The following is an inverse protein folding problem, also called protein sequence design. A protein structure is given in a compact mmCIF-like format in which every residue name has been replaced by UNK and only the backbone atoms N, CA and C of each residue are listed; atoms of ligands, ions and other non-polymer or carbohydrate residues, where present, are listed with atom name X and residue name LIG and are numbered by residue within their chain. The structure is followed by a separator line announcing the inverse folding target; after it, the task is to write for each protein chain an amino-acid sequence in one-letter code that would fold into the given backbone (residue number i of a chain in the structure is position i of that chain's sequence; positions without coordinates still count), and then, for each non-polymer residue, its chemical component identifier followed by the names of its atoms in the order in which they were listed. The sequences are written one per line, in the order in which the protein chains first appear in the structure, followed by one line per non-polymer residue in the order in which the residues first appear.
data_IF_905996986977
#
_entry.id   IF_905996986977
#
_cell.length_a   1.000
_cell.length_b   1.000
_cell.length_c   1.000
_cell.angle_alpha   90.00
_cell.angle_beta   90.00
_cell.angle_gamma   90.00
#
_symmetry.space_group_name_H-M   'P 1'
#
loop_
_entity.id
_entity.type
_entity.pdbx_description
1 polymer ?
#
# COMPACT_ATOMS: atom_id res chain seq x y z
N UNK A 1 3.61 16.18 -3.92
CA UNK A 1 3.37 17.43 -4.42
C UNK A 1 4.53 18.10 -3.70
N UNK A 2 5.56 18.57 -4.61
CA UNK A 2 6.32 19.48 -3.85
C UNK A 2 5.98 21.47 -3.71
N UNK A 3 5.85 21.68 -3.11
CA UNK A 3 5.59 23.00 -2.87
C UNK A 3 5.94 23.70 -3.89
N UNK A 4 4.84 24.70 -4.33
CA UNK A 4 5.28 25.49 -5.34
C UNK A 4 6.06 26.75 -5.49
N UNK A 5 6.63 26.74 -4.05
CA UNK A 5 7.54 27.26 -3.60
C UNK A 5 8.15 27.13 -2.25
N UNK A 6 9.58 26.72 -2.40
CA UNK A 6 10.40 26.21 -1.41
C UNK A 6 10.54 27.60 -0.06
N UNK A 7 10.17 27.20 1.04
CA UNK A 7 10.30 28.34 2.19
C UNK A 7 11.21 29.44 1.79
N UNK A 8 11.55 30.21 1.93
CA UNK A 8 13.38 31.31 1.30
C UNK A 8 14.61 30.50 2.20
N UNK A 9 14.26 29.89 2.91
CA UNK A 9 15.89 29.06 3.82
C UNK A 9 16.08 27.84 3.10
N UNK A 10 15.08 27.57 2.27
CA UNK A 10 15.46 26.22 1.78
C UNK A 10 16.18 26.73 0.62
N UNK A 11 16.53 28.00 -0.15
CA UNK A 11 17.48 28.37 -1.22
C UNK A 11 18.62 28.62 -0.78
N UNK A 12 18.76 28.45 0.74
CA UNK A 12 19.71 28.65 1.68
C UNK A 12 20.53 27.86 1.77
N UNK A 13 19.81 26.39 2.02
CA UNK A 13 20.34 25.33 2.23
C UNK A 13 21.53 25.02 1.18
N UNK A 14 22.50 24.41 1.97
CA UNK A 14 23.98 24.10 0.70
C UNK A 14 23.55 23.29 -0.17
N UNK A 15 23.77 23.23 -1.61
CA UNK A 15 23.58 22.53 -2.72
C UNK A 15 24.18 21.21 -2.23
N UNK A 16 23.70 20.06 -3.14
CA UNK A 16 23.94 18.65 -2.88
C UNK A 16 23.23 18.08 -1.97
N UNK A 17 22.76 18.30 -1.37
CA UNK A 17 21.42 17.39 -0.55
C UNK A 17 21.07 16.47 -1.21
N UNK A 18 20.70 16.09 -2.54
CA UNK A 18 19.97 14.95 -3.14
C UNK A 18 21.56 14.02 -3.36
N UNK A 19 22.68 14.54 -2.99
CA UNK A 19 23.87 13.89 -3.07
C UNK A 19 24.46 13.14 -2.32
N UNK A 20 23.96 13.75 -1.57
CA UNK A 20 24.63 13.69 0.21
C UNK A 20 23.48 12.46 0.62
N UNK A 21 22.19 12.57 0.16
CA UNK A 21 21.43 11.22 0.62
C UNK A 21 21.24 10.22 -0.27
N UNK A 22 22.11 10.23 -1.42
CA UNK A 22 22.45 9.14 -2.19
C UNK A 22 23.54 8.51 -1.76
N UNK A 23 24.14 9.19 -0.91
CA UNK A 23 25.64 9.04 -0.34
C UNK A 23 25.61 8.27 1.01
N UNK A 24 24.62 8.96 2.05
CA UNK A 24 24.17 8.24 3.07
C UNK A 24 23.22 6.79 2.98
N UNK A 25 22.98 6.27 1.73
CA UNK A 25 22.18 5.19 1.21
C UNK A 25 20.53 5.16 2.15
N UNK A 26 20.48 6.63 2.79
CA UNK A 26 18.73 6.93 3.24
C UNK A 26 18.02 6.57 2.35
N UNK A 27 17.06 5.22 2.15
CA UNK A 27 16.21 5.08 0.48
C UNK A 27 14.89 6.44 0.60
N UNK A 28 14.25 6.69 -0.06
CA UNK A 28 14.04 7.85 -1.04
C UNK A 28 12.06 7.40 -0.37
N UNK A 29 11.97 8.46 0.54
CA UNK A 29 10.65 8.41 0.87
C UNK A 29 10.51 7.79 2.67
N UNK A 30 12.07 7.75 3.18
CA UNK A 30 12.02 7.14 4.31
C UNK A 30 11.47 8.08 5.36
N UNK A 31 10.48 7.37 6.58
CA UNK A 31 9.59 8.10 7.15
C UNK A 31 10.61 8.80 8.28
N UNK A 32 10.32 10.12 8.47
CA UNK A 32 11.22 10.15 10.08
C UNK A 32 9.82 11.01 11.03
N UNK A 33 10.27 11.30 12.14
CA UNK A 33 9.47 11.87 13.74
C UNK A 33 10.30 12.77 14.25
N UNK A 34 9.78 14.12 14.11
CA UNK A 34 10.41 15.45 15.01
C UNK A 34 9.05 15.73 15.83
N UNK A 35 9.74 15.99 16.96
CA UNK A 35 9.57 16.55 18.37
C UNK A 35 8.11 17.27 18.24
N UNK A 36 7.40 17.64 19.25
CA UNK A 36 6.53 18.74 19.79
C UNK A 36 7.28 20.07 19.37
N UNK A 37 8.82 19.79 19.27
CA UNK A 37 9.58 20.96 19.80
C UNK A 37 10.14 21.18 18.35
N UNK A 38 9.84 21.01 17.49
CA UNK A 38 11.00 20.56 16.26
C UNK A 38 12.20 19.97 16.14
N UNK A 39 12.33 19.40 16.95
CA UNK A 39 14.05 18.80 17.15
C UNK A 39 14.17 17.12 16.77
N UNK A 40 15.12 16.53 15.93
CA UNK A 40 15.30 16.05 15.59
C UNK A 40 15.89 14.85 16.55
N UNK A 41 15.32 13.85 16.98
CA UNK A 41 15.95 12.93 17.76
C UNK A 41 16.78 11.53 16.59
N UNK A 42 18.00 11.80 16.83
CA UNK A 42 18.95 10.23 15.71
C UNK A 42 18.57 8.66 16.17
N UNK A 43 18.47 8.80 17.60
CA UNK A 43 18.77 7.40 18.07
C UNK A 43 16.58 6.76 18.01
N UNK A 44 16.20 7.68 17.98
CA UNK A 44 14.68 7.56 17.91
C UNK A 44 14.62 6.89 16.11
N UNK A 45 15.16 7.80 15.23
CA UNK A 45 14.65 7.86 13.66
C UNK A 45 15.89 6.96 13.12
N UNK A 46 16.82 6.54 13.81
CA UNK A 46 17.74 5.32 13.26
C UNK A 46 16.90 3.93 12.75
N UNK A 47 15.49 3.91 13.87
CA UNK A 47 14.79 2.61 13.40
C UNK A 47 13.95 2.64 12.31
N UNK A 48 14.01 3.73 11.59
CA UNK A 48 13.31 3.67 10.12
C UNK A 48 14.40 3.69 8.93
N UNK A 49 16.19 3.74 9.39
CA UNK A 49 17.06 3.06 8.75
C UNK A 49 17.69 1.97 8.72
N UNK A 50 16.83 1.39 10.28
CA UNK A 50 17.14 -0.07 10.10
C UNK A 50 17.20 -1.22 8.85
N UNK A 51 17.88 -2.19 8.77
CA UNK A 51 17.93 -2.81 7.66
C UNK A 51 16.36 -4.07 7.21
N UNK A 52 15.48 -3.89 8.95
CA UNK A 52 14.44 -4.32 8.57
C UNK A 52 13.05 -3.55 8.33
N UNK A 53 13.57 -2.36 8.01
CA UNK A 53 12.83 -1.12 7.41
C UNK A 53 13.02 -1.01 6.33
N UNK A 54 14.19 -0.90 6.07
CA UNK A 54 15.27 -0.57 4.86
C UNK A 54 14.73 -1.46 3.44
N UNK A 55 14.57 -3.16 4.13
CA UNK A 55 13.93 -3.89 3.03
C UNK A 55 12.22 -4.01 3.58
N UNK A 56 11.33 -2.90 3.94
CA UNK A 56 10.46 -3.02 3.64
C UNK A 56 9.47 -2.25 2.85
N UNK A 57 8.18 -2.74 2.02
CA UNK A 57 8.02 -1.33 1.44
C UNK A 57 7.40 -0.37 2.11
N UNK A 58 7.53 0.81 1.64
CA UNK A 58 7.16 2.29 1.83
C UNK A 58 6.06 2.52 2.84
N UNK A 59 4.94 1.86 2.42
CA UNK A 59 3.40 2.00 2.68
C UNK A 59 3.71 1.08 4.91
N UNK A 60 4.47 -0.19 4.50
CA UNK A 60 5.01 -0.52 6.10
C UNK A 60 5.47 0.47 6.79
N UNK A 61 6.71 1.01 6.45
CA UNK A 61 7.26 2.22 6.71
C UNK A 61 6.48 2.76 7.42
N UNK A 62 5.47 3.87 6.34
CA UNK A 62 4.75 4.58 6.89
C UNK A 62 3.36 4.19 8.22
N UNK A 63 3.14 3.08 7.74
CA UNK A 63 2.32 2.69 9.03
C UNK A 63 3.53 2.78 10.38
N UNK A 64 4.45 1.89 9.71
CA UNK A 64 4.66 1.92 11.67
C UNK A 64 5.23 3.17 12.03
N UNK A 65 5.79 4.11 11.16
CA UNK A 65 5.60 5.38 11.54
C UNK A 65 4.54 6.56 12.19
N UNK A 66 3.78 6.36 11.69
CA UNK A 66 2.33 6.13 12.36
C UNK A 66 2.03 6.39 13.59
N UNK A 67 2.33 4.62 13.69
CA UNK A 67 1.67 4.05 14.66
C UNK A 67 2.70 4.00 15.93
N UNK A 68 3.87 4.57 15.43
CA UNK A 68 4.75 4.81 16.63
C UNK A 68 4.50 6.38 16.62
N UNK A 69 4.05 7.39 16.25
CA UNK A 69 4.22 8.92 16.23
C UNK A 69 2.36 8.61 17.34
N UNK A 70 1.76 8.33 16.78
CA UNK A 70 0.63 8.15 17.60
C UNK A 70 0.61 7.81 19.01
N UNK A 71 1.42 6.80 19.79
CA UNK A 71 1.85 6.76 20.89
C UNK A 71 2.60 7.58 21.16
N UNK A 72 3.46 8.32 20.79
CA UNK A 72 4.82 9.07 20.87
C UNK A 72 4.02 10.36 21.98
N UNK A 73 3.05 10.81 20.76
CA UNK A 73 1.92 12.00 20.81
C UNK A 73 0.84 11.99 22.16
N UNK A 74 0.50 10.47 22.43
CA UNK A 74 0.23 10.08 23.84
C UNK A 74 1.16 10.33 24.95
N UNK A 75 2.16 9.59 24.78
CA UNK A 75 3.17 10.02 26.42
C UNK A 75 3.18 11.70 26.33
N UNK A 76 3.61 12.21 25.10
CA UNK A 76 3.79 13.65 25.50
C UNK A 76 2.50 14.31 25.97
N UNK A 77 1.52 14.36 25.50
CA UNK A 77 0.17 15.21 25.41
C UNK A 77 -0.38 14.72 27.08
N UNK A 78 -0.76 13.01 27.42
CA UNK A 78 -1.55 13.01 28.18
C UNK A 78 -0.03 12.48 29.80
N UNK A 79 0.98 12.33 29.55
CA UNK A 79 1.72 11.46 30.86
C UNK A 79 3.12 12.32 30.90
N UNK A 80 2.82 14.07 30.34
CA UNK A 80 3.33 14.85 30.86
C UNK A 80 4.71 15.55 30.10
N UNK A 81 4.59 15.16 28.94
CA UNK A 81 6.05 15.34 28.33
C UNK A 81 7.02 14.26 28.19
N UNK A 82 6.64 12.94 28.73
CA UNK A 82 7.12 11.91 29.02
C UNK A 82 8.28 11.31 27.69
N UNK A 83 9.25 10.94 28.05
CA UNK A 83 10.04 10.47 26.86
C UNK A 83 9.69 9.18 26.69
N UNK A 84 9.96 8.89 25.19
CA UNK A 84 9.97 7.60 24.83
C UNK A 84 10.66 6.37 24.87
N UNK A 85 11.80 7.16 25.87
CA UNK A 85 12.86 6.53 26.32
C UNK A 85 12.78 5.83 27.96
N UNK A 86 11.86 6.39 28.36
CA UNK A 86 10.78 6.84 29.87
C UNK A 86 9.84 5.67 29.54
N UNK A 87 9.34 5.06 28.77
CA UNK A 87 7.86 4.64 28.54
C UNK A 87 7.90 3.18 29.45
N UNK A 88 7.30 3.11 30.66
CA UNK A 88 7.12 1.78 30.87
C UNK A 88 5.65 1.35 30.36
N UNK A 89 5.29 -0.08 31.16
CA UNK A 89 4.43 -0.90 31.30
C UNK A 89 2.84 -0.39 31.42
N UNK A 90 2.47 0.87 32.27
CA UNK A 90 1.80 2.24 32.75
C UNK A 90 1.71 2.85 32.04
N UNK A 91 2.60 3.23 30.82
CA UNK A 91 1.97 4.14 29.88
C UNK A 91 1.74 3.57 28.62
N UNK A 92 2.15 1.74 28.49
CA UNK A 92 1.27 1.13 27.16
C UNK A 92 -0.41 0.80 27.59
N UNK A 93 -0.61 0.64 28.96
CA UNK A 93 -1.95 0.19 29.51
C UNK A 93 -3.06 0.99 29.45
N UNK A 94 -2.21 2.34 29.80
CA UNK A 94 -3.06 4.01 30.00
C UNK A 94 -3.23 3.94 28.28
N UNK A 95 -2.27 3.58 27.43
CA UNK A 95 -2.74 4.16 25.91
C UNK A 95 -4.26 2.90 25.31
N UNK A 96 -3.64 1.84 25.96
CA UNK A 96 -4.59 1.10 25.56
C UNK A 96 -6.30 1.13 25.76
N UNK A 97 -6.07 2.09 27.29
CA UNK A 97 -7.38 2.10 27.76
C UNK A 97 -8.15 3.70 26.97
N UNK A 98 -7.32 4.67 26.77
CA UNK A 98 -7.21 6.03 25.89
C UNK A 98 -7.90 5.29 24.64
N UNK A 99 -7.47 4.69 23.69
CA UNK A 99 -6.96 4.44 22.56
C UNK A 99 -8.33 3.78 22.22
N UNK A 100 -8.68 2.82 23.26
CA UNK A 100 -10.14 1.88 23.02
C UNK A 100 -10.95 1.76 23.93
N UNK A 101 -11.21 2.31 24.55
CA UNK A 101 -12.20 2.53 25.57
C UNK A 101 -13.03 4.11 26.43
N UNK A 102 -11.58 4.91 26.36
CA UNK A 102 -11.80 6.27 26.93
C UNK A 102 -13.28 6.90 25.57
N UNK A 103 -14.44 7.39 26.52
CA UNK A 103 -15.14 8.18 25.59
C UNK A 103 -14.58 9.48 24.73
N UNK A 104 -13.53 10.18 25.24
CA UNK A 104 -12.98 11.27 24.82
C UNK A 104 -11.61 10.76 24.11
N UNK A 105 -11.62 9.16 24.00
CA UNK A 105 -10.38 8.52 23.29
C UNK A 105 -11.02 8.27 21.69
N UNK A 106 -9.66 7.95 20.98
CA UNK A 106 -10.54 7.79 19.51
C UNK A 106 -11.16 6.10 19.48
N UNK A 107 -11.60 5.39 20.03
CA UNK A 107 -12.03 4.21 20.34
C UNK A 107 -12.08 3.09 18.72
N UNK A 108 -10.56 3.07 18.45
CA UNK A 108 -10.01 2.15 17.87
C UNK A 108 -10.59 0.96 17.51
N UNK A 109 -10.66 0.17 16.46
CA UNK A 109 -11.10 -1.40 16.76
C UNK A 109 -10.02 -2.21 16.62
N UNK A 110 -10.20 -3.40 16.42
CA UNK A 110 -9.38 -4.70 17.05
C UNK A 110 -8.11 -4.68 15.73
N UNK A 111 -8.33 -4.12 14.61
CA UNK A 111 -7.53 -4.58 13.84
C UNK A 111 -6.63 -3.60 13.95
N UNK A 112 -6.70 -2.25 14.16
CA UNK A 112 -5.89 -1.35 14.23
C UNK A 112 -5.33 -1.26 15.31
N UNK A 113 -5.78 -1.20 16.33
CA UNK A 113 -5.03 -1.82 17.95
C UNK A 113 -4.13 -2.49 17.75
N UNK A 114 -4.34 -3.92 17.04
CA UNK A 114 -3.57 -5.05 17.03
C UNK A 114 -1.95 -4.43 15.94
N UNK A 115 -2.40 -3.76 14.96
CA UNK A 115 -1.29 -3.63 13.91
C UNK A 115 -0.60 -2.45 14.99
N UNK A 116 -1.18 -1.09 15.47
CA UNK A 116 -0.10 -0.37 16.68
C UNK A 116 0.71 -1.12 17.80
N UNK A 117 -0.09 -2.37 18.36
CA UNK A 117 0.48 -3.26 19.11
C UNK A 117 1.90 -3.75 18.45
N UNK A 118 1.54 -4.37 17.26
CA UNK A 118 2.76 -4.88 16.92
C UNK A 118 3.63 -4.05 16.01
N UNK A 119 3.54 -2.43 16.01
CA UNK A 119 4.78 -1.94 15.41
C UNK A 119 5.01 -1.38 16.59
N UNK A 120 4.30 -0.69 17.34
CA UNK A 120 5.37 -0.48 19.13
C UNK A 120 6.10 -1.34 19.91
N UNK A 121 5.69 -2.79 19.46
CA UNK A 121 6.66 -4.19 19.89
C UNK A 121 7.48 -4.03 19.18
N UNK A 122 7.43 -4.05 18.11
CA UNK A 122 8.88 -3.82 16.99
C UNK A 122 9.65 -3.40 17.06
N UNK A 123 8.91 -1.88 17.45
CA UNK A 123 9.42 -0.49 17.86
C UNK A 123 10.85 -0.48 18.63
N UNK A 124 10.34 -0.84 20.17
CA UNK A 124 10.90 -0.85 21.19
C UNK A 124 11.70 -2.60 21.39
N UNK A 125 11.17 -3.46 20.57
CA UNK A 125 12.31 -4.72 20.60
C UNK A 125 13.44 -3.97 20.14
N UNK A 126 13.27 -2.89 18.93
CA UNK A 126 14.26 -2.70 18.03
C UNK A 126 15.45 -1.67 18.97
N UNK A 127 14.83 -1.20 20.01
CA UNK A 127 15.52 -0.09 20.59
C UNK A 127 16.00 -0.97 21.74
N UNK A 128 15.75 -1.37 22.42
CA UNK A 128 15.93 -2.19 23.66
C UNK A 128 17.61 -3.30 22.74
N UNK A 129 17.49 -4.04 21.69
CA UNK A 129 18.62 -4.38 21.09
C UNK A 129 19.56 -3.83 20.50
N UNK A 130 19.19 -1.83 20.12
CA UNK A 130 20.25 -0.75 20.25
C UNK A 130 20.62 -0.58 21.53
N UNK A 131 20.43 -0.66 22.78
CA UNK A 131 20.55 -0.44 23.92
C UNK A 131 20.19 1.06 24.31
N UNK A 132 19.55 2.04 23.27
CA UNK A 132 18.59 3.09 23.37
C UNK A 132 17.95 3.24 24.52
N UNK A 133 17.12 1.73 24.96
CA UNK A 133 16.08 1.76 25.97
C UNK A 133 16.27 0.32 26.74
N UNK A 134 16.08 0.28 28.53
CA UNK A 134 16.18 -0.86 29.13
C UNK A 134 15.56 -2.04 28.96
N UNK A 135 13.62 -1.68 29.05
CA UNK A 135 13.19 -2.24 28.66
C UNK A 135 12.15 -1.77 27.58
N UNK A 136 11.48 -3.24 27.20
CA UNK A 136 10.04 -3.02 25.83
C UNK A 136 8.72 -2.59 27.20
N UNK A 137 7.88 -1.22 27.24
CA UNK A 137 6.98 -1.22 27.49
C UNK A 137 5.54 -1.77 27.17
N UNK A 138 5.68 -2.22 26.45
CA UNK A 138 4.39 -3.52 25.43
C UNK A 138 4.85 -5.04 26.34
N UNK A 139 3.98 -5.16 27.37
CA UNK A 139 4.10 -6.39 28.29
C UNK A 139 3.76 -7.72 27.52
N UNK A 140 4.49 -8.64 27.60
CA UNK A 140 5.04 -10.20 26.48
C UNK A 140 4.01 -10.73 27.29
N UNK A 141 3.45 -11.91 26.53
CA UNK A 141 3.05 -13.17 27.04
C UNK A 141 3.36 -14.16 26.05
N UNK A 142 3.60 -15.39 26.93
CA UNK A 142 4.36 -16.97 25.98
C UNK A 142 3.22 -16.92 25.06
N UNK A 143 3.64 -17.03 23.58
CA UNK A 143 3.11 -17.58 22.45
C UNK A 143 2.84 -18.96 22.69
N UNK A 144 1.52 -19.60 22.25
CA UNK A 144 0.60 -21.03 22.36
C UNK A 144 1.34 -21.16 20.92
N UNK A 145 2.17 -22.35 21.47
CA UNK A 145 2.35 -23.16 20.14
C UNK A 145 1.65 -23.45 18.98
N UNK A 146 1.60 -23.46 18.03
CA UNK A 146 0.40 -24.09 16.86
C UNK A 146 0.79 -25.19 16.21
N UNK A 147 0.24 -26.32 16.36
CA UNK A 147 0.72 -27.41 15.74
C UNK A 147 1.42 -27.82 14.73
N UNK A 148 2.54 -28.23 14.65
CA UNK A 148 3.06 -28.29 13.36
C UNK A 148 2.31 -29.16 12.77
N UNK A 149 1.41 -29.33 11.18
CA UNK A 149 0.41 -29.67 10.67
C UNK A 149 -0.39 -28.75 9.91
N UNK A 150 -0.83 -27.44 10.51
CA UNK A 150 -1.77 -26.45 9.88
C UNK A 150 -1.17 -25.88 9.10
N UNK A 151 -1.28 -26.56 7.69
CA UNK A 151 -0.75 -26.04 6.21
C UNK A 151 -0.62 -24.83 5.63
N UNK A 152 -0.01 -24.18 6.50
CA UNK A 152 0.81 -22.66 5.85
C UNK A 152 2.32 -22.64 6.08
N UNK A 153 2.78 -22.96 4.97
CA UNK A 153 4.36 -22.67 5.01
C UNK A 153 5.17 -21.86 6.32
N UNK A 154 4.42 -21.60 7.63
CA UNK A 154 5.19 -20.75 8.43
C UNK A 154 5.84 -21.42 9.11
N UNK A 155 7.77 -20.97 9.24
CA UNK A 155 8.46 -20.76 9.78
C UNK A 155 7.91 -21.77 11.23
N UNK A 156 7.90 -22.81 11.77
CA UNK A 156 7.84 -23.47 13.10
C UNK A 156 8.11 -22.54 13.99
N UNK A 157 6.97 -21.47 14.35
CA UNK A 157 7.07 -20.58 15.98
C UNK A 157 7.29 -21.03 16.81
N UNK A 158 8.55 -21.49 17.24
CA UNK A 158 8.83 -22.15 18.56
C UNK A 158 8.84 -21.25 19.24
N UNK A 159 8.54 -22.09 20.47
CA UNK A 159 8.02 -21.22 22.23
C UNK A 159 8.61 -19.85 21.94
N UNK A 160 7.81 -18.57 22.08
CA UNK A 160 7.98 -17.15 21.66
C UNK A 160 7.46 -16.47 22.44
N UNK A 161 7.56 -15.23 22.76
CA UNK A 161 7.01 -13.99 23.52
C UNK A 161 6.11 -13.12 21.94
N UNK A 162 5.31 -13.37 22.46
CA UNK A 162 3.84 -12.25 21.89
C UNK A 162 3.33 -10.71 22.43
N UNK A 163 3.04 -9.85 22.23
CA UNK A 163 2.53 -8.72 23.23
C UNK A 163 0.98 -9.64 23.88
N UNK A 164 1.33 -9.22 24.84
CA UNK A 164 -0.12 -9.60 25.97
C UNK A 164 -1.45 -9.03 25.41
N UNK A 165 -1.64 -7.70 24.64
CA UNK A 165 -2.60 -6.77 24.59
C UNK A 165 -2.77 -6.91 23.22
N UNK A 166 -2.20 -7.90 22.62
CA UNK A 166 -3.41 -7.72 21.20
C UNK A 166 -5.37 -8.28 21.52
N UNK A 167 -5.77 -7.60 20.46
CA UNK A 167 -7.01 -7.88 21.01
C UNK A 167 -7.48 -9.61 20.37
N UNK A 168 -8.25 -10.14 21.10
CA UNK A 168 -8.73 -11.71 20.83
C UNK A 168 -9.61 -11.67 19.28
N UNK A 169 -10.09 -10.12 18.69
CA UNK A 169 -10.98 -10.25 17.83
C UNK A 169 -11.35 -9.80 16.54
N UNK A 170 -9.73 -8.66 16.01
CA UNK A 170 -9.28 -8.64 14.81
C UNK A 170 -9.46 -9.57 13.95
N UNK A 171 -9.75 -11.16 14.09
CA UNK A 171 -9.90 -11.94 13.21
C UNK A 171 -10.95 -12.14 12.63
N UNK A 172 -12.17 -11.31 13.00
CA UNK A 172 -13.96 -11.66 12.97
C UNK A 172 -14.38 -10.58 12.04
N UNK A 173 -13.79 -10.33 10.79
CA UNK A 173 -14.49 -9.50 10.19
C UNK A 173 -15.32 -10.45 9.35
N UNK A 174 -16.73 -10.35 9.36
CA UNK A 174 -17.90 -11.04 9.10
C UNK A 174 -17.40 -10.88 7.11
N UNK A 175 -16.84 -11.89 6.83
CA UNK A 175 -16.82 -11.49 5.11
C UNK A 175 -18.36 -12.56 4.86
N UNK A 176 -19.44 -11.34 4.09
CA UNK A 176 -19.99 -12.05 2.90
C UNK A 176 -19.74 -11.74 2.15
N UNK A 177 -20.50 -12.95 1.20
CA UNK A 177 -20.08 -13.48 -0.07
C UNK A 177 -20.72 -12.30 -1.21
N UNK A 178 -20.55 -11.89 -2.13
CA UNK A 178 -21.18 -10.90 -3.12
C UNK A 178 -21.40 -11.70 -4.20
N UNK A 179 -22.73 -11.90 -4.71
CA UNK A 179 -23.59 -13.09 -5.47
C UNK A 179 -23.66 -12.28 -6.73
N UNK A 180 -23.21 -13.29 -7.53
CA UNK A 180 -23.07 -13.16 -9.00
C UNK A 180 -24.33 -12.27 -9.99
N UNK A 181 -25.58 -12.18 -9.64
CA UNK A 181 -26.67 -11.59 -9.67
C UNK A 181 -26.69 -10.19 -9.02
N UNK A 182 -26.04 -10.66 -7.30
CA UNK A 182 -26.02 -9.23 -6.87
C UNK A 182 -24.95 -7.79 -7.58
N UNK A 183 -23.84 -8.66 -7.82
CA UNK A 183 -22.68 -8.05 -8.54
C UNK A 183 -23.17 -7.27 -10.04
N UNK A 184 -23.99 -8.35 -10.87
CA UNK A 184 -24.21 -7.71 -11.68
C UNK A 184 -25.19 -6.60 -11.73
N UNK A 185 -26.01 -6.55 -11.00
CA UNK A 185 -26.78 -5.14 -10.96
C UNK A 185 -26.07 -4.16 -10.36
N UNK A 186 -25.64 -4.28 -9.31
CA UNK A 186 -24.63 -2.94 -9.18
C UNK A 186 -23.84 -2.56 -9.68
N UNK A 187 -22.95 -3.46 -10.49
CA UNK A 187 -22.35 -3.38 -11.91
C UNK A 187 -22.84 -2.26 -12.65
N UNK A 188 -24.27 -3.01 -12.82
CA UNK A 188 -25.23 -3.04 -14.35
C UNK A 188 -25.86 -1.02 -14.11
N UNK A 189 -25.78 -0.97 -12.61
CA UNK A 189 -26.61 0.46 -12.35
C UNK A 189 -25.50 1.19 -12.00
N UNK A 190 -25.15 1.20 -11.24
CA UNK A 190 -23.59 1.72 -10.36
C UNK A 190 -22.92 2.16 -11.07
N UNK A 191 -22.12 1.70 -12.28
CA UNK A 191 -20.88 1.32 -12.54
C UNK A 191 -21.09 1.94 -14.60
N UNK A 192 -22.30 1.30 -14.68
CA UNK A 192 -23.03 1.38 -16.38
C UNK A 192 -23.54 2.24 -16.62
N UNK A 193 -24.32 3.01 -15.40
CA UNK A 193 -25.44 3.66 -15.65
C UNK A 193 -26.87 3.16 -16.20
N UNK A 194 -27.13 2.02 -16.27
CA UNK A 194 -28.17 1.24 -16.27
C UNK A 194 -29.32 1.58 -15.50
N UNK A 195 -30.96 1.57 -15.53
CA UNK A 195 -31.96 1.14 -14.38
C UNK A 195 -32.05 0.22 -14.29
N UNK A 196 -33.14 -0.52 -13.17
CA UNK A 196 -32.81 -1.82 -12.78
C UNK A 196 -33.99 -2.48 -13.69
N UNK A 197 -34.48 -1.60 -15.00
CA UNK A 197 -35.16 -2.58 -16.14
C UNK A 197 -34.34 -3.02 -16.97
N UNK A 198 -32.89 -2.22 -16.85
CA UNK A 198 -31.60 -2.40 -18.07
C UNK A 198 -31.62 -1.53 -18.85
N UNK A 199 -32.53 -0.23 -18.85
CA UNK A 199 -32.11 0.65 -20.04
C UNK A 199 -31.27 1.97 -19.48
N UNK A 200 -30.53 2.86 -19.99
CA UNK A 200 -30.01 3.64 -19.84
C UNK A 200 -30.55 4.90 -19.30
N UNK A 201 -29.95 5.30 -17.55
CA UNK A 201 -30.49 6.08 -16.78
C UNK A 201 -29.66 7.61 -17.78
N UNK A 202 -30.51 8.48 -17.92
CA UNK A 202 -30.33 9.92 -18.22
C UNK A 202 -29.50 11.03 -17.34
N UNK A 203 -30.35 10.02 -16.36
CA UNK A 203 -29.48 11.26 -14.97
C UNK A 203 -28.46 10.48 -14.53
N UNK A 204 -27.48 9.67 -14.93
CA UNK A 204 -26.22 8.82 -15.03
C UNK A 204 -24.98 10.04 -15.80
N UNK A 205 -24.43 10.42 -14.62
CA UNK A 205 -22.82 11.21 -14.65
C UNK A 205 -21.34 10.51 -14.45
N UNK A 206 -21.82 9.09 -14.63
CA UNK A 206 -20.34 8.43 -14.49
C UNK A 206 -19.82 8.68 -15.59
N UNK A 207 -18.39 8.93 -15.34
CA UNK A 207 -17.51 8.76 -17.12
C UNK A 207 -16.69 7.32 -16.75
N UNK A 208 -16.37 7.26 -18.06
CA UNK A 208 -15.75 5.61 -18.52
C UNK A 208 -16.08 4.95 -17.88
N UNK A 209 -17.16 4.58 -18.02
CA UNK A 209 -18.40 3.84 -18.07
C UNK A 209 -17.99 2.07 -18.38
N UNK A 210 -17.30 1.63 -19.50
CA UNK A 210 -16.45 0.92 -20.28
C UNK A 210 -15.37 0.28 -19.16
N UNK A 211 -14.60 1.68 -19.03
CA UNK A 211 -12.93 1.31 -18.37
C UNK A 211 -13.10 0.53 -16.80
N UNK A 212 -14.44 1.09 -16.37
CA UNK A 212 -14.74 1.18 -14.88
C UNK A 212 -15.39 -0.43 -14.82
N UNK A 213 -16.89 -0.94 -15.66
CA UNK A 213 -17.09 -2.05 -15.66
C UNK A 213 -16.07 -3.29 -15.98
N UNK A 214 -14.77 -3.19 -16.97
CA UNK A 214 -13.96 -4.27 -17.33
C UNK A 214 -13.37 -4.16 -15.52
N UNK A 215 -12.76 -3.18 -15.76
CA UNK A 215 -11.83 -3.19 -13.98
C UNK A 215 -12.70 -3.75 -13.06
N UNK A 216 -14.01 -4.08 -12.53
CA UNK A 216 -14.83 -4.54 -11.77
C UNK A 216 -14.70 -5.72 -12.25
N UNK A 217 -15.64 -6.22 -13.37
CA UNK A 217 -15.24 -7.72 -14.07
C UNK A 217 -14.10 -8.34 -13.75
N UNK A 218 -12.83 -7.82 -14.26
CA UNK A 218 -11.54 -8.42 -13.93
C UNK A 218 -11.10 -8.49 -12.17
N UNK A 219 -11.39 -7.74 -11.86
CA UNK A 219 -11.47 -7.77 -10.14
C UNK A 219 -12.28 -9.17 -9.32
N UNK A 220 -13.59 -9.40 -10.27
CA UNK A 220 -14.35 -9.96 -9.33
C UNK A 220 -14.01 -11.74 -9.65
N UNK A 221 -13.08 -11.52 -11.01
CA UNK A 221 -13.05 -13.06 -11.82
C UNK A 221 -11.46 -13.42 -11.62
N UNK A 222 -10.86 -12.38 -11.30
CA UNK A 222 -9.02 -12.97 -11.37
C UNK A 222 -8.49 -12.78 -9.80
N UNK A 223 -9.28 -12.56 -8.61
CA UNK A 223 -9.49 -12.04 -7.77
C UNK A 223 -8.11 -11.63 -7.00
N UNK A 224 -7.59 -10.73 -8.05
CA UNK A 224 -6.25 -9.93 -7.50
C UNK A 224 -6.12 -9.01 -6.26
N UNK A 225 -5.43 -8.25 -5.56
CA UNK A 225 -5.52 -7.25 -5.00
C UNK A 225 -5.77 -5.83 -5.59
N UNK A 226 -6.70 -4.90 -5.08
CA UNK A 226 -7.05 -4.18 -5.93
C UNK A 226 -5.46 -3.05 -6.45
N UNK A 227 -4.86 -2.74 -5.71
CA UNK A 227 -3.00 -2.07 -6.24
C UNK A 227 -2.40 -3.04 -6.62
N UNK A 228 -2.79 -4.50 -7.25
CA UNK A 228 -1.76 -5.46 -8.26
C UNK A 228 -2.48 -5.18 -9.28
N UNK A 229 -3.94 -4.94 -9.16
CA UNK A 229 -4.67 -4.81 -10.77
C UNK A 229 -4.72 -3.14 -11.39
N UNK A 230 -4.71 -1.77 -10.38
CA UNK A 230 -4.61 -0.98 -10.87
C UNK A 230 -3.34 -0.64 -11.33
N UNK A 231 -1.94 -1.16 -11.07
CA UNK A 231 -0.96 -1.29 -11.60
C UNK A 231 -0.80 -1.67 -13.18
N UNK A 232 -1.50 -3.20 -13.41
CA UNK A 232 -1.45 -3.34 -14.97
C UNK A 232 -1.82 -1.99 -15.96
N UNK A 233 -0.53 -2.30 -16.82
CA UNK A 233 -0.64 -1.56 -18.30
C UNK A 233 -1.35 -2.46 -19.58
N UNK A 234 -1.68 -1.56 -20.64
CA UNK A 234 -1.83 -2.13 -21.50
C UNK A 234 -0.92 -3.19 -22.39
N UNK A 235 0.48 -3.81 -21.78
CA UNK A 235 1.16 -3.92 -22.00
C UNK A 235 1.32 -5.11 -21.24
N UNK A 236 0.39 -5.84 -20.33
CA UNK A 236 1.10 -6.52 -18.99
C UNK A 236 -0.52 -7.25 -19.71
N UNK A 237 -1.57 -7.12 -20.13
CA UNK A 237 -3.07 -7.59 -20.39
C UNK A 237 -3.62 -7.99 -21.79
N UNK A 238 -4.06 -9.21 -21.33
CA UNK A 238 -4.68 -9.72 -22.86
C UNK A 238 -5.55 -9.28 -23.80
N UNK A 239 -5.16 -8.79 -24.81
CA UNK A 239 -6.41 -7.93 -25.99
C UNK A 239 -6.61 -9.26 -27.26
N UNK A 240 -6.09 -9.85 -26.76
CA UNK A 240 -6.45 -10.61 -28.13
C UNK A 240 -7.96 -11.61 -28.21
N UNK A 241 -8.89 -10.78 -28.73
CA UNK A 241 -10.52 -11.32 -28.87
C UNK A 241 -10.51 -12.70 -29.18
N UNK A 242 -9.48 -13.50 -30.61
CA UNK A 242 -9.90 -14.15 -31.26
C UNK A 242 -10.06 -15.61 -30.47
N UNK A 243 -9.26 -15.70 -29.28
CA UNK A 243 -9.58 -17.02 -28.59
C UNK A 243 -10.60 -17.04 -27.76
N UNK A 244 -10.92 -18.18 -27.19
CA UNK A 244 -12.12 -18.85 -26.44
C UNK A 244 -11.62 -18.85 -25.26
N UNK A 245 -12.63 -19.41 -23.84
CA UNK A 245 -11.78 -19.76 -23.11
C UNK A 245 -11.27 -18.91 -21.89
N UNK A 246 -10.07 -18.98 -21.34
CA UNK A 246 -9.18 -18.15 -20.45
C UNK A 246 -8.09 -17.87 -21.41
N UNK A 247 -7.64 -16.57 -20.78
CA UNK A 247 -6.51 -16.03 -21.16
C UNK A 247 -5.95 -15.86 -20.24
N UNK A 248 -4.05 -15.61 -20.50
CA UNK A 248 -3.03 -15.58 -19.41
C UNK A 248 -2.14 -14.82 -19.18
N UNK A 249 -1.94 -13.24 -17.85
CA UNK A 249 -1.14 -12.75 -17.89
C UNK A 249 -0.11 -13.19 -17.27
N UNK A 250 1.50 -12.39 -16.83
CA UNK A 250 1.88 -12.30 -15.75
C UNK A 250 1.58 -11.41 -15.02
N UNK A 251 1.54 -11.80 -13.49
CA UNK A 251 1.68 -10.51 -12.56
C UNK A 251 2.84 -10.47 -12.23
N UNK A 252 3.92 -9.45 -12.49
CA UNK A 252 5.01 -9.30 -11.86
C UNK A 252 5.43 -9.47 -10.44
N UNK A 253 6.64 -9.40 -9.48
CA UNK A 253 7.01 -9.53 -8.27
C UNK A 253 7.22 -8.37 -7.75
N UNK A 254 7.16 -7.32 -8.58
CA UNK A 254 7.29 -5.73 -8.24
C UNK A 254 5.96 -5.37 -7.89
N UNK A 255 4.71 -5.91 -8.35
CA UNK A 255 3.52 -5.46 -8.32
C UNK A 255 2.65 -6.48 -7.13
N UNK A 256 3.15 -7.72 -6.82
CA UNK A 256 2.19 -8.65 -6.09
C UNK A 256 3.29 -8.80 -4.59
N UNK A 257 2.02 -8.30 -4.21
CA UNK A 257 2.28 -8.46 -2.31
C UNK A 257 3.37 -9.80 -1.87
N UNK A 258 4.53 -9.38 -1.35
CA UNK A 258 5.79 -10.16 -1.01
C UNK A 258 5.95 -11.15 -1.95
N UNK A 259 6.20 -10.05 -3.33
CA UNK A 259 6.66 -10.79 -4.28
C UNK A 259 6.47 -12.12 -5.13
N UNK A 260 5.21 -12.46 -4.95
CA UNK A 260 4.03 -13.18 -5.01
C UNK A 260 3.75 -13.33 -6.16
N UNK A 261 4.95 -13.10 -7.46
CA UNK A 261 4.31 -13.55 -8.68
C UNK A 261 4.01 -14.74 -9.23
N UNK A 262 2.65 -14.57 -10.35
CA UNK A 262 2.13 -15.79 -10.85
C UNK A 262 1.69 -15.66 -12.28
N UNK A 263 0.91 -16.19 -12.34
CA UNK A 263 -0.53 -16.50 -14.33
C UNK A 263 -1.35 -15.94 -13.83
N UNK A 264 -1.96 -14.85 -13.89
CA UNK A 264 -3.37 -14.61 -13.95
C UNK A 264 -4.00 -14.95 -14.74
N UNK A 265 -5.70 -15.83 -14.94
CA UNK A 265 -6.47 -16.28 -16.03
C UNK A 265 -7.59 -15.59 -15.80
N UNK A 266 -7.86 -14.96 -16.91
CA UNK A 266 -8.70 -13.70 -17.52
C UNK A 266 -10.43 -14.40 -18.35
N UNK A 267 -11.36 -14.83 -17.76
CA UNK A 267 -12.01 -15.28 -18.90
C UNK A 267 -12.02 -14.24 -20.57
N UNK A 268 -12.58 -14.97 -21.24
CA UNK A 268 -12.43 -14.21 -22.81
C UNK A 268 -13.76 -13.29 -22.80
N UNK A 269 -14.94 -12.71 -22.07
CA UNK A 269 -15.74 -12.41 -21.99
C UNK A 269 -14.78 -11.01 -21.40
N UNK A 270 -13.96 -10.76 -20.68
CA UNK A 270 -13.49 -9.70 -19.88
C UNK A 270 -12.41 -9.16 -20.62
N UNK A 271 -11.78 -10.05 -21.46
CA UNK A 271 -10.75 -9.90 -22.45
C UNK A 271 -11.32 -8.74 -23.95
N UNK A 272 -12.73 -9.53 -24.34
CA UNK A 272 -13.51 -8.33 -25.01
C UNK A 272 -14.04 -6.93 -24.44
N UNK A 273 -13.76 -7.07 -23.13
CA UNK A 273 -14.58 -5.90 -22.84
C UNK A 273 -13.38 -5.09 -22.47
N UNK A 274 -11.86 -5.51 -22.66
CA UNK A 274 -10.98 -4.91 -22.36
C UNK A 274 -10.30 -4.29 -23.66
N UNK A 275 -10.63 -4.89 -24.46
CA UNK A 275 -10.13 -4.82 -25.85
C UNK A 275 -11.45 -3.29 -26.63
N UNK A 276 -13.04 -3.62 -26.17
CA UNK A 276 -13.50 -2.70 -26.67
C UNK A 276 -13.22 -1.24 -25.82
N UNK A 277 -12.87 -1.15 -24.50
CA UNK A 277 -12.39 -0.41 -23.74
C UNK A 277 -11.58 0.22 -24.67
N UNK A 278 -10.48 -0.47 -24.93
CA UNK A 278 -8.96 0.41 -25.41
C UNK A 278 -9.16 0.85 -27.17
N UNK A 279 -10.22 0.34 -27.84
CA UNK A 279 -10.76 0.84 -29.19
C UNK A 279 -11.39 1.92 -29.54
N UNK A 280 -11.97 1.94 -28.50
CA UNK A 280 -13.33 3.09 -28.52
C UNK A 280 -13.10 4.54 -27.65
N UNK A 281 -13.55 3.83 -26.08
CA UNK A 281 -13.61 5.01 -24.93
C UNK A 281 -11.75 5.46 -24.85
N UNK A 282 -10.82 4.48 -24.35
CA UNK A 282 -9.49 4.98 -24.47
C UNK A 282 -8.44 5.78 -25.67
N UNK A 283 -8.82 5.30 -26.74
CA UNK A 283 -9.12 5.90 -27.95
C UNK A 283 -9.13 7.58 -28.15
N UNK A 284 -10.77 7.76 -27.57
CA UNK A 284 -10.89 9.25 -27.54
C UNK A 284 -10.17 9.51 -26.97
N UNK A 285 -9.99 9.05 -25.37
CA UNK A 285 -9.20 10.34 -24.31
C UNK A 285 -7.65 10.60 -24.38
N UNK A 286 -7.27 9.55 -25.27
CA UNK A 286 -6.09 9.86 -26.48
C UNK A 286 -5.71 11.06 -27.14
N UNK A 287 -6.68 10.52 -28.17
CA UNK A 287 -7.13 12.22 -29.20
C UNK A 287 -7.50 13.18 -28.08
N UNK A 288 -8.16 13.69 -27.25
CA UNK A 288 -8.36 14.74 -26.62
C UNK A 288 -6.91 15.33 -25.87
N UNK A 289 -6.51 14.44 -25.50
CA UNK A 289 -5.26 14.60 -24.82
C UNK A 289 -4.17 14.69 -25.57
N UNK A 290 -4.15 14.65 -26.40
CA UNK A 290 -3.10 15.12 -27.66
C UNK A 290 -3.37 16.44 -28.12
N UNK A 291 -4.45 16.57 -28.39
CA UNK A 291 -4.97 17.96 -28.95
C UNK A 291 -5.29 19.09 -28.05
N UNK A 292 -4.76 18.93 -26.57
CA UNK A 292 -5.23 19.79 -25.21
C UNK A 292 -3.51 20.29 -24.56
N UNK A 293 -2.66 19.27 -25.73
CA UNK A 293 -1.46 19.43 -25.60
C UNK A 293 -1.07 18.15 -24.64
N UNK A 294 -1.90 17.58 -23.91
CA UNK A 294 -1.45 17.09 -22.29
C UNK A 294 -0.02 16.32 -22.25
N UNK A 295 0.06 15.17 -23.20
CA UNK A 295 1.47 14.78 -23.18
C UNK A 295 2.96 15.51 -23.22
N UNK A 296 2.63 16.83 -24.01
CA UNK A 296 3.84 18.06 -23.99
C UNK A 296 4.05 18.66 -22.36
N UNK A 297 2.68 18.67 -21.57
CA UNK A 297 3.10 19.15 -20.50
C UNK A 297 3.52 18.46 -19.34
N UNK A 298 3.93 17.47 -19.57
CA UNK A 298 4.58 16.17 -18.39
C UNK A 298 5.91 16.13 -18.60
N UNK A 299 6.39 16.06 -17.07
CA UNK A 299 8.21 17.13 -16.72
C UNK A 299 9.19 15.71 -17.16
N UNK A 300 8.11 14.23 -16.63
CA UNK A 300 9.07 13.22 -16.87
C UNK A 300 8.48 12.18 -16.96
N UNK A 301 8.47 11.84 -18.63
CA UNK A 301 7.63 11.12 -19.14
C UNK A 301 7.96 9.55 -18.91
N UNK A 302 7.65 8.39 -18.69
CA UNK A 302 8.10 7.20 -18.83
C UNK A 302 7.66 6.83 -20.33
N UNK A 303 8.54 6.69 -20.83
CA UNK A 303 8.54 6.22 -22.72
C UNK A 303 8.67 4.45 -22.80
N UNK A 304 7.75 4.01 -23.69
CA UNK A 304 7.73 2.85 -24.05
C UNK A 304 7.88 2.98 -25.51
N UNK A 305 9.04 2.77 -26.17
CA UNK A 305 9.11 3.11 -27.58
C UNK A 305 8.40 2.15 -28.51
N UNK A 306 8.57 0.86 -28.09
CA UNK A 306 8.23 -0.35 -28.95
C UNK A 306 7.47 -1.31 -27.71
N UNK A 307 5.95 -1.38 -27.93
CA UNK A 307 5.17 -2.40 -26.90
C UNK A 307 5.58 -3.86 -27.12
N UNK A 308 5.97 -4.26 -28.51
CA UNK A 308 6.93 -5.58 -28.11
C UNK A 308 8.03 -5.98 -27.41
N UNK A 309 8.59 -4.99 -27.09
CA UNK A 309 9.48 -4.95 -26.14
C UNK A 309 9.21 -3.70 -25.13
N UNK A 310 8.85 -4.19 -24.33
CA UNK A 310 8.15 -3.45 -22.82
C UNK A 310 9.86 -2.38 -22.31
N UNK A 311 10.54 -1.96 -22.87
CA UNK A 311 11.52 -1.15 -22.27
C UNK A 311 11.30 0.35 -22.00
N UNK A 312 11.15 0.59 -20.79
CA UNK A 312 10.90 1.77 -20.29
C UNK A 312 12.59 2.86 -20.76
N UNK A 313 11.95 3.99 -20.95
CA UNK A 313 12.94 4.92 -20.93
C UNK A 313 12.54 6.43 -20.42
N UNK A 314 13.19 6.33 -19.63
CA UNK A 314 13.46 7.82 -18.89
C UNK A 314 13.69 8.96 -19.44
N UNK A 315 13.16 10.41 -19.78
CA UNK A 315 13.55 11.76 -20.07
C UNK A 315 15.35 12.10 -20.03
N UNK A 316 15.93 11.05 -18.76
CA UNK A 316 17.22 11.36 -18.54
C UNK A 316 17.97 10.42 -18.75
N UNK A 317 17.07 9.54 -20.05
CA UNK A 317 18.01 8.69 -20.93
C UNK A 317 18.66 6.72 -20.31
N UNK A 318 18.39 7.24 -19.13
CA UNK A 318 18.08 5.37 -18.38
C UNK A 318 17.39 4.63 -18.73
N UNK A 319 17.68 3.67 -19.39
CA UNK A 319 16.96 2.21 -19.51
C UNK A 319 16.92 1.18 -18.43
N UNK A 320 15.58 1.14 -18.04
CA UNK A 320 15.22 0.05 -17.14
C UNK A 320 14.26 -1.15 -17.93
N UNK A 321 14.63 -2.33 -17.30
CA UNK A 321 13.52 -3.11 -18.52
C UNK A 321 12.57 -3.83 -17.47
N UNK A 322 11.71 -3.90 -18.68
CA UNK A 322 10.47 -3.97 -17.63
C UNK A 322 10.65 -5.80 -17.54
N UNK A 323 10.94 -6.57 -16.67
CA UNK A 323 10.85 -7.77 -15.69
C UNK A 323 9.46 -8.47 -16.63
N UNK A 324 9.66 -8.44 -17.76
CA UNK A 324 8.82 -9.46 -18.23
C UNK A 324 9.49 -10.87 -18.64
N UNK A 325 9.60 -12.45 -17.96
CA UNK A 325 10.55 -13.19 -18.68
C UNK A 325 10.37 -13.44 -19.81
N UNK A 326 11.63 -13.70 -21.39
CA UNK A 326 11.39 -14.24 -22.03
C UNK A 326 10.58 -15.64 -21.97
N UNK A 327 9.43 -16.09 -22.51
CA UNK A 327 9.39 -17.27 -22.86
C UNK A 327 10.23 -17.83 -23.48
N UNK A 328 10.21 -19.03 -23.44
CA UNK A 328 11.17 -19.91 -24.94
C UNK A 328 10.16 -19.98 -25.72
#
# INVERSE_FOLDING_TARGET
MEPAEPLAFVGQLPGGWSEWLADEDVPVRTPYLISPRFEYDVELNAFFTSAVMVGSAWRTQAGYASDVKAFLNFLWRARGDKSWRDAIEDDHVAYLIWRRRDIRGPRVNDATWDREVAALNTFYKWQVRARNVRINPIPQRESRSVPVGSGRGGRASGAGETAATYSHGASRNKIEWFPPKAYRRWRDIGVRGYTADGLHDPAFKGRWAARNSVFCDLMVRAGMRLAGQAALTMLDVPLDRARGGYHRFWLPAAIAKGGSQRRIYAPSSVVRDLADYVEFDRAEVIAQAREDGRYRKWRQPLVVEDPARPVVRTAGGHRTQGGAPRLP
#
